data_IF_371694315601
#
_entry.id   IF_371694315601
#
_cell.length_a   1.000
_cell.length_b   1.000
_cell.length_c   1.000
_cell.angle_alpha   90.00
_cell.angle_beta   90.00
_cell.angle_gamma   90.00
#
_symmetry.space_group_name_H-M   'P 1'
#
loop_
_entity.id
_entity.type
_entity.pdbx_description
1 polymer ?
#
# COMPACT_ATOMS: atom_id res chain seq x y z
N UNK A 1 19.36 -58.29 9.34
CA UNK A 1 19.34 -58.91 10.76
C UNK A 1 19.35 -57.75 11.80
N UNK A 2 18.53 -57.74 12.72
CA UNK A 2 17.67 -58.24 13.49
C UNK A 2 16.35 -57.41 13.93
N UNK A 3 15.35 -57.79 14.20
CA UNK A 3 14.36 -57.25 15.66
C UNK A 3 14.45 -56.59 16.57
N UNK A 4 13.74 -55.82 15.91
CA UNK A 4 12.15 -55.59 16.66
C UNK A 4 11.91 -55.92 18.58
N UNK A 5 11.76 -54.62 19.76
CA UNK A 5 11.47 -55.33 20.55
C UNK A 5 10.25 -53.85 20.74
N UNK A 6 8.90 -54.87 20.86
CA UNK A 6 7.74 -54.15 21.20
C UNK A 6 7.29 -54.64 23.04
N UNK A 7 7.39 -54.10 23.79
CA UNK A 7 6.57 -53.86 25.15
C UNK A 7 5.74 -53.56 25.67
N UNK A 8 4.06 -53.38 25.42
CA UNK A 8 3.41 -52.93 25.87
C UNK A 8 3.26 -52.73 27.35
N UNK A 9 2.94 -51.98 27.92
CA UNK A 9 2.54 -51.90 29.57
C UNK A 9 1.12 -51.14 29.47
N UNK A 10 0.04 -51.62 29.88
CA UNK A 10 -1.41 -51.92 30.54
C UNK A 10 -1.22 -51.35 31.45
N UNK A 11 -1.69 -49.96 31.69
CA UNK A 11 -2.16 -49.33 32.69
C UNK A 11 -3.58 -49.15 32.59
N UNK A 12 -4.46 -50.27 33.20
CA UNK A 12 -5.88 -49.62 34.38
C UNK A 12 -6.57 -48.76 33.48
N UNK A 13 -7.73 -48.81 33.10
CA UNK A 13 -9.04 -48.61 33.37
C UNK A 13 -9.38 -47.66 34.68
N UNK A 14 -9.45 -46.59 35.04
CA UNK A 14 -10.62 -45.88 36.07
C UNK A 14 -11.18 -45.23 35.25
N UNK A 15 -12.31 -45.27 35.32
CA UNK A 15 -13.76 -45.03 34.76
C UNK A 15 -14.28 -44.17 35.89
N UNK A 16 -13.81 -42.78 35.77
CA UNK A 16 -14.38 -41.83 36.05
C UNK A 16 -15.50 -40.88 35.29
N UNK A 17 -16.70 -41.27 35.57
CA UNK A 17 -17.94 -40.85 35.12
C UNK A 17 -17.93 -39.66 35.32
N UNK A 18 -17.37 -38.55 34.46
CA UNK A 18 -17.58 -37.34 34.87
C UNK A 18 -18.74 -36.63 33.60
N UNK A 19 -19.52 -35.93 34.30
CA UNK A 19 -20.72 -35.56 34.05
C UNK A 19 -19.93 -34.11 32.59
N UNK A 20 -20.73 -34.86 31.31
CA UNK A 20 -20.32 -33.56 30.44
C UNK A 20 -21.01 -32.07 31.04
N UNK A 21 -20.49 -30.98 31.29
CA UNK A 21 -21.20 -29.91 31.57
C UNK A 21 -21.38 -29.26 30.26
N UNK A 22 -22.64 -29.64 29.06
CA UNK A 22 -22.65 -28.89 28.04
C UNK A 22 -22.39 -26.96 28.38
N UNK A 23 -21.21 -26.71 28.08
CA UNK A 23 -21.19 -25.22 27.83
C UNK A 23 -21.58 -24.78 26.75
N UNK A 24 -22.56 -23.67 27.04
CA UNK A 24 -22.99 -23.14 25.62
C UNK A 24 -22.11 -22.31 24.86
N UNK A 25 -22.11 -22.45 23.68
CA UNK A 25 -20.90 -21.72 22.91
C UNK A 25 -21.05 -19.88 23.83
N UNK A 26 -20.45 -19.30 23.84
CA UNK A 26 -20.07 -18.05 24.20
C UNK A 26 -19.89 -17.47 22.89
N UNK A 27 -20.92 -16.87 22.12
CA UNK A 27 -20.45 -16.08 21.05
C UNK A 27 -19.36 -15.09 21.34
N UNK A 28 -18.18 -15.15 20.47
CA UNK A 28 -17.29 -14.55 20.70
C UNK A 28 -17.74 -13.15 19.66
N UNK A 29 -17.54 -11.79 20.74
CA UNK A 29 -18.09 -10.75 19.73
C UNK A 29 -16.56 -10.93 18.61
N UNK A 30 -16.99 -10.62 17.47
CA UNK A 30 -15.97 -10.67 16.15
C UNK A 30 -15.05 -9.57 16.45
N UNK A 31 -13.84 -10.17 16.51
CA UNK A 31 -12.83 -8.98 16.50
C UNK A 31 -13.31 -8.23 15.44
N UNK A 32 -13.00 -6.83 15.62
CA UNK A 32 -13.53 -5.57 14.83
C UNK A 32 -12.55 -5.58 13.59
N UNK A 33 -13.07 -5.92 12.42
CA UNK A 33 -12.26 -5.77 10.84
C UNK A 33 -11.26 -5.27 11.29
N UNK A 34 -10.21 -5.37 11.00
CA UNK A 34 -8.82 -5.18 10.79
C UNK A 34 -8.98 -3.61 9.77
N UNK A 35 -8.72 -2.58 10.54
CA UNK A 35 -9.07 -1.38 9.50
C UNK A 35 -7.53 -1.38 9.42
N UNK A 36 -7.63 -1.41 7.41
CA UNK A 36 -6.33 -1.07 6.27
C UNK A 36 -5.44 -0.28 7.30
N UNK A 37 -4.11 -0.71 7.31
CA UNK A 37 -3.25 -0.02 8.12
C UNK A 37 -2.92 1.13 6.99
N UNK A 38 -3.87 2.29 7.50
CA UNK A 38 -3.79 3.83 6.83
C UNK A 38 -2.69 4.57 7.55
N UNK A 39 -1.52 4.48 6.66
CA UNK A 39 -0.23 5.75 7.17
C UNK A 39 -1.32 7.20 6.62
N UNK A 40 -0.11 8.04 6.93
CA UNK A 40 0.02 9.62 6.92
C UNK A 40 -0.59 9.90 5.57
N UNK A 41 -1.53 10.93 5.44
CA UNK A 41 -1.85 11.84 3.80
C UNK A 41 -0.48 12.83 3.43
N UNK A 42 -0.68 13.00 2.16
CA UNK A 42 0.39 13.35 1.71
C UNK A 42 0.94 14.59 2.08
N UNK A 43 -0.05 15.82 2.15
CA UNK A 43 -0.08 16.37 3.05
C UNK A 43 1.21 16.67 4.22
N UNK A 44 0.87 15.97 5.48
CA UNK A 44 0.87 15.18 6.43
C UNK A 44 2.32 15.33 6.50
N UNK A 45 3.10 13.78 5.32
CA UNK A 45 4.39 13.76 5.05
C UNK A 45 5.29 14.66 4.84
N UNK A 46 4.75 15.67 3.53
CA UNK A 46 4.89 16.97 3.85
C UNK A 46 5.46 17.89 4.60
N UNK A 47 5.19 17.73 5.63
CA UNK A 47 5.33 18.30 6.95
C UNK A 47 6.72 18.16 7.76
N UNK A 48 6.93 16.31 7.35
CA UNK A 48 8.13 15.74 7.74
C UNK A 48 9.02 16.26 6.92
N UNK A 49 10.61 16.75 7.71
CA UNK A 49 11.86 16.58 6.94
C UNK A 49 12.24 15.89 6.26
N UNK A 50 12.40 14.26 7.07
CA UNK A 50 12.80 13.49 6.21
C UNK A 50 12.07 13.15 4.75
N UNK A 51 11.02 12.78 4.42
CA UNK A 51 9.88 12.94 3.46
C UNK A 51 9.85 13.80 2.62
N UNK A 52 9.90 15.44 2.91
CA UNK A 52 10.23 16.14 2.27
C UNK A 52 10.99 16.86 1.46
N UNK A 53 12.25 16.19 2.11
CA UNK A 53 13.59 16.59 1.69
C UNK A 53 13.96 15.83 0.47
N UNK A 54 13.11 14.20 0.48
CA UNK A 54 13.23 13.23 -0.46
C UNK A 54 12.37 13.56 -1.62
N UNK A 55 11.32 14.09 -1.45
CA UNK A 55 10.21 14.47 -2.20
C UNK A 55 10.66 15.49 -3.62
N UNK A 56 11.46 16.62 -2.63
CA UNK A 56 11.68 17.69 -3.33
C UNK A 56 12.99 17.40 -4.65
N UNK A 57 13.84 16.45 -4.08
CA UNK A 57 15.38 15.75 -4.73
C UNK A 57 14.05 15.08 -6.06
N UNK A 58 13.30 14.64 -5.86
CA UNK A 58 12.49 13.73 -7.53
C UNK A 58 11.78 14.88 -8.01
N UNK A 59 10.85 15.72 -7.40
CA UNK A 59 10.01 16.97 -8.21
C UNK A 59 10.65 18.02 -8.92
N UNK A 60 11.65 18.95 -8.10
CA UNK A 60 12.65 19.75 -8.53
C UNK A 60 12.54 20.11 -9.73
N UNK A 61 13.08 18.42 -10.20
CA UNK A 61 14.39 18.75 -11.28
C UNK A 61 13.12 18.66 -12.72
N UNK A 62 12.19 18.62 -12.53
CA UNK A 62 10.75 18.01 -13.64
C UNK A 62 9.91 19.74 -13.30
N UNK A 63 9.27 19.90 -15.00
CA UNK A 63 8.30 20.59 -14.86
C UNK A 63 6.97 20.19 -14.16
N UNK A 64 6.81 19.53 -13.16
CA UNK A 64 5.33 19.28 -12.48
C UNK A 64 4.39 20.55 -11.92
N UNK A 65 3.05 20.33 -11.96
CA UNK A 65 2.53 21.00 -11.66
C UNK A 65 2.57 21.66 -10.12
N UNK A 66 2.25 23.18 -10.05
CA UNK A 66 2.54 23.06 -7.98
C UNK A 66 1.63 22.65 -7.30
N UNK A 67 0.23 21.87 -7.34
CA UNK A 67 -0.39 21.19 -6.65
C UNK A 67 0.29 19.76 -6.62
N UNK A 68 1.14 19.25 -6.84
CA UNK A 68 1.97 17.89 -7.33
C UNK A 68 3.01 18.04 -5.93
N UNK A 69 3.61 19.21 -5.95
CA UNK A 69 4.80 19.99 -4.78
C UNK A 69 3.98 20.13 -3.69
N UNK A 70 3.12 20.45 -3.82
CA UNK A 70 2.16 21.32 -2.57
C UNK A 70 1.10 20.33 -1.64
N UNK A 71 0.76 18.64 -2.51
CA UNK A 71 0.15 17.69 -1.72
C UNK A 71 -0.98 17.50 -2.36
N UNK A 72 -1.70 18.28 -3.27
CA UNK A 72 -3.21 18.23 -3.86
C UNK A 72 -4.58 17.41 -2.91
N UNK A 73 -5.60 16.49 -3.40
CA UNK A 73 -6.12 16.16 -2.67
C UNK A 73 -5.72 14.76 -2.95
N UNK A 74 -5.39 14.05 -1.25
CA UNK A 74 -4.68 12.52 -1.18
C UNK A 74 -5.72 11.57 -0.27
N UNK A 75 -5.17 10.16 -0.96
CA UNK A 75 -5.60 9.44 0.06
C UNK A 75 -4.79 9.08 1.49
N UNK A 76 -5.25 8.58 2.19
CA UNK A 76 -3.92 8.19 3.27
C UNK A 76 -3.08 7.01 2.50
N UNK A 77 -2.30 6.95 2.59
CA UNK A 77 -1.15 6.41 2.22
C UNK A 77 -1.11 4.77 2.10
N UNK A 78 -0.69 3.38 2.24
CA UNK A 78 -0.54 2.60 2.59
C UNK A 78 0.22 1.56 2.52
N UNK A 79 0.84 0.78 3.19
CA UNK A 79 1.94 -0.06 3.42
C UNK A 79 1.86 -1.48 2.35
N UNK A 80 2.71 -1.24 1.69
CA UNK A 80 2.85 -2.08 0.19
C UNK A 80 4.22 -2.75 0.34
N UNK A 81 4.30 -4.03 -0.18
CA UNK A 81 5.90 -4.98 0.16
C UNK A 81 5.96 -4.80 -1.99
N UNK A 82 7.16 -4.62 -1.82
CA UNK A 82 8.17 -4.50 -3.34
C UNK A 82 9.05 -4.83 -3.50
N UNK A 83 8.87 -5.85 -4.16
CA UNK A 83 10.42 -7.11 -4.55
C UNK A 83 10.74 -7.45 -2.88
N UNK A 84 10.36 -7.73 -1.89
CA UNK A 84 10.29 -8.54 -0.73
C UNK A 84 10.98 -7.21 0.44
N UNK A 85 10.69 -5.92 -0.01
CA UNK A 85 11.06 -4.36 0.59
C UNK A 85 9.79 -3.74 1.12
N UNK A 86 9.40 -3.04 2.17
CA UNK A 86 8.53 -2.20 2.58
C UNK A 86 8.45 -0.87 2.05
N UNK A 87 7.23 -0.73 1.69
CA UNK A 87 7.21 0.47 1.28
C UNK A 87 5.84 1.49 1.95
N UNK A 88 6.28 2.49 1.46
CA UNK A 88 4.80 3.61 1.85
C UNK A 88 4.17 3.66 -0.11
N UNK A 89 3.33 3.35 0.09
CA UNK A 89 2.43 4.14 -1.35
C UNK A 89 1.99 5.02 -1.07
N UNK A 90 1.91 6.26 -1.94
CA UNK A 90 0.80 7.24 -1.52
C UNK A 90 0.63 8.02 -2.73
N UNK A 91 -0.89 8.51 -2.53
CA UNK A 91 -1.49 8.80 -3.43
C UNK A 91 -2.05 9.98 -3.46
N UNK A 92 -2.01 11.16 -4.42
CA UNK A 92 -2.75 12.23 -4.80
C UNK A 92 -2.95 13.03 -5.99
N UNK A 93 -3.75 13.72 -5.98
CA UNK A 93 -4.18 13.94 -7.29
C UNK A 93 -5.00 15.65 -7.34
N UNK A 94 -4.81 16.14 -8.48
CA UNK A 94 -5.11 17.44 -8.60
C UNK A 94 -6.27 17.58 -8.47
N UNK A 95 -6.36 18.59 -6.78
CA UNK A 95 -7.76 19.27 -6.55
C UNK A 95 -8.85 19.68 -7.67
N UNK A 96 -10.51 19.07 -7.59
CA UNK A 96 -11.09 18.94 -8.28
C UNK A 96 -11.25 18.49 -9.81
N UNK A 97 -9.88 17.83 -10.32
CA UNK A 97 -9.98 17.40 -11.40
C UNK A 97 -8.88 16.03 -11.36
N UNK A 98 -9.20 15.39 -10.48
CA UNK A 98 -8.78 14.10 -9.86
C UNK A 98 -8.13 12.81 -10.87
N UNK A 99 -8.93 12.91 -11.83
CA UNK A 99 -8.57 11.88 -13.35
C UNK A 99 -7.88 12.40 -14.28
N UNK A 100 -7.73 13.66 -14.35
CA UNK A 100 -7.11 14.18 -15.43
C UNK A 100 -5.58 14.44 -14.88
N UNK A 101 -5.11 14.69 -13.45
CA UNK A 101 -3.71 14.70 -13.02
C UNK A 101 -3.69 14.14 -11.96
N UNK A 102 -3.10 12.81 -11.82
CA UNK A 102 -2.54 12.24 -10.30
C UNK A 102 -0.94 11.63 -10.20
N UNK A 103 -0.61 11.88 -9.02
CA UNK A 103 0.92 11.36 -8.62
C UNK A 103 0.74 9.86 -7.70
N UNK A 104 1.27 9.18 -8.01
CA UNK A 104 1.79 7.35 -7.00
C UNK A 104 3.24 8.13 -6.77
N UNK A 105 3.53 7.56 -5.23
CA UNK A 105 4.77 7.74 -5.00
C UNK A 105 5.10 6.68 -3.85
N UNK A 106 5.96 5.75 -4.20
CA UNK A 106 6.39 4.97 -3.36
C UNK A 106 7.68 5.61 -2.32
N UNK A 107 7.64 5.65 -1.14
CA UNK A 107 8.45 5.96 -0.05
C UNK A 107 9.04 5.14 0.54
N UNK A 108 10.18 4.84 1.39
CA UNK A 108 10.34 4.07 2.08
C UNK A 108 11.76 4.96 2.91
N UNK A 109 11.25 4.67 4.14
CA UNK A 109 11.50 6.01 5.47
C UNK A 109 12.53 5.89 6.48
N UNK A 110 13.30 4.43 5.70
CA UNK A 110 14.62 4.29 6.66
C UNK A 110 15.85 4.85 5.69
N UNK A 111 16.37 4.45 3.90
CA UNK A 111 17.21 4.81 3.35
C UNK A 111 16.45 6.27 2.52
N UNK A 112 15.64 6.76 2.69
CA UNK A 112 14.55 8.09 2.16
C UNK A 112 14.68 7.60 0.69
N UNK A 113 14.78 6.63 0.11
CA UNK A 113 14.43 6.09 -1.05
C UNK A 113 13.22 6.40 -1.52
N UNK A 114 13.03 7.04 -2.57
CA UNK A 114 11.51 7.89 -3.53
C UNK A 114 11.75 7.66 -4.97
N UNK A 115 10.47 7.16 -5.30
CA UNK A 115 10.32 7.71 -6.92
C UNK A 115 8.68 7.79 -7.18
N UNK A 116 8.32 8.21 -8.10
CA UNK A 116 7.04 8.66 -8.31
C UNK A 116 7.07 8.38 -9.93
N UNK A 117 5.84 7.82 -9.97
CA UNK A 117 5.01 8.12 -11.01
C UNK A 117 4.00 9.06 -11.10
N UNK A 118 3.89 10.26 -12.16
CA UNK A 118 2.80 11.16 -12.29
C UNK A 118 2.25 11.19 -13.29
N UNK A 119 0.92 10.67 -13.55
CA UNK A 119 0.10 10.64 -14.71
C UNK A 119 -0.54 12.40 -15.02
N UNK A 120 -0.93 12.28 -16.54
CA UNK A 120 -1.76 13.26 -17.32
C UNK A 120 -2.76 12.76 -17.74
N UNK A 121 -3.67 12.80 -17.84
CA UNK A 121 -4.82 12.12 -18.84
C UNK A 121 -5.38 13.08 -19.05
N UNK A 122 -5.25 14.18 -19.88
CA UNK A 122 -6.66 14.76 -20.23
C UNK A 122 -7.87 14.56 -20.87
N UNK A 123 -7.74 13.70 -21.53
CA UNK A 123 -9.11 12.37 -21.41
C UNK A 123 -9.84 12.28 -20.73
N UNK A 124 -9.55 12.29 -19.80
CA UNK A 124 -10.26 12.02 -17.86
C UNK A 124 -10.83 13.44 -17.41
N UNK A 125 -10.87 14.26 -18.06
CA UNK A 125 -10.85 15.48 -17.42
C UNK A 125 -12.46 15.08 -17.51
N UNK A 126 -13.25 15.96 -16.62
CA UNK A 126 -14.57 16.11 -17.20
C UNK A 126 -15.27 17.28 -18.36
N UNK A 127 -14.62 17.85 -18.62
CA UNK A 127 -14.76 18.37 -19.77
C UNK A 127 -13.95 18.62 -21.27
N UNK A 128 -13.54 17.15 -21.33
CA UNK A 128 -12.49 16.97 -22.03
C UNK A 128 -13.28 17.30 -23.24
N UNK A 129 -12.45 17.79 -24.28
CA UNK A 129 -12.65 18.15 -25.76
C UNK A 129 -12.14 16.95 -26.95
N UNK A 130 -12.91 16.62 -27.68
CA UNK A 130 -12.16 16.09 -29.05
C UNK A 130 -10.50 16.12 -29.35
N UNK A 131 -9.87 14.88 -29.78
CA UNK A 131 -8.22 14.81 -29.37
C UNK A 131 -7.89 14.96 -28.11
N UNK A 132 -8.30 14.28 -27.26
CA UNK A 132 -7.16 14.66 -25.96
C UNK A 132 -6.63 13.41 -25.64
N UNK A 133 -6.19 12.40 -26.67
CA UNK A 133 -6.06 11.08 -26.65
C UNK A 133 -5.08 10.63 -26.22
N UNK A 134 -3.91 11.46 -25.48
CA UNK A 134 -2.68 11.15 -24.84
C UNK A 134 -2.62 11.23 -23.50
N UNK A 135 -1.92 10.13 -22.99
CA UNK A 135 -1.62 10.13 -21.22
C UNK A 135 -0.54 9.78 -21.32
N UNK A 136 0.17 10.80 -20.13
CA UNK A 136 1.69 11.18 -20.18
C UNK A 136 2.11 10.94 -18.97
N UNK A 137 3.19 10.33 -18.81
CA UNK A 137 3.76 9.19 -17.59
C UNK A 137 4.88 9.15 -17.49
N UNK A 138 5.02 10.48 -16.53
CA UNK A 138 5.97 10.92 -15.72
C UNK A 138 6.74 10.48 -14.94
N UNK A 139 7.91 9.71 -15.07
CA UNK A 139 8.62 9.06 -14.09
C UNK A 139 9.79 10.27 -13.65
N UNK A 140 9.41 10.22 -11.61
CA UNK A 140 10.12 11.18 -10.87
C UNK A 140 11.02 10.57 -10.25
N UNK A 141 12.04 10.37 -10.16
CA UNK A 141 13.46 10.09 -9.53
C UNK A 141 13.79 9.04 -10.81
N UNK A 142 14.55 8.10 -9.65
CA UNK A 142 14.89 6.88 -10.51
C UNK A 142 14.53 5.53 -10.80
N UNK A 143 13.61 5.03 -10.46
CA UNK A 143 13.23 3.88 -10.47
C UNK A 143 13.79 2.55 -10.96
N UNK A 144 13.64 1.19 -10.12
CA UNK A 144 14.52 0.89 -11.07
C UNK A 144 12.91 -0.26 -11.60
N UNK A 145 13.35 -1.15 -12.00
CA UNK A 145 12.12 -2.60 -12.92
C UNK A 145 10.95 -2.58 -12.10
N UNK A 146 11.54 -2.74 -10.81
CA UNK A 146 10.35 -3.45 -9.67
C UNK A 146 9.51 -2.31 -9.29
N UNK A 147 10.34 -1.06 -8.79
CA UNK A 147 9.61 -0.20 -8.42
C UNK A 147 8.42 0.35 -9.70
N UNK A 148 8.86 0.68 -10.68
CA UNK A 148 8.23 1.07 -12.29
C UNK A 148 6.96 0.09 -12.27
N UNK A 149 7.23 -1.21 -11.89
CA UNK A 149 6.31 -2.30 -12.09
C UNK A 149 5.24 -2.13 -11.07
N UNK A 150 5.51 -1.48 -10.05
CA UNK A 150 4.81 -1.49 -8.86
C UNK A 150 3.86 -0.16 -9.00
N UNK A 151 4.67 1.10 -9.35
CA UNK A 151 3.99 2.32 -9.55
C UNK A 151 3.16 1.61 -10.82
N UNK A 152 3.22 1.12 -12.31
CA UNK A 152 2.21 0.70 -12.79
C UNK A 152 1.11 0.12 -12.49
N UNK A 153 1.23 -0.81 -11.22
CA UNK A 153 0.17 -2.11 -11.36
C UNK A 153 -0.81 -0.51 -10.43
N UNK A 154 -0.90 0.07 -9.87
CA UNK A 154 -1.45 1.11 -9.21
C UNK A 154 -2.51 1.94 -9.84
N UNK A 155 -2.27 1.87 -11.02
CA UNK A 155 -3.07 2.85 -12.72
C UNK A 155 -3.93 1.80 -12.61
N UNK A 156 -4.09 0.11 -12.52
CA UNK A 156 -5.18 -0.44 -12.38
C UNK A 156 -5.99 -1.10 -11.30
N UNK A 157 -6.12 0.01 -10.53
CA UNK A 157 -6.99 -0.62 -8.98
C UNK A 157 -7.63 0.99 -9.10
N UNK A 158 -7.55 2.05 -10.32
CA UNK A 158 -8.36 3.43 -10.42
C UNK A 158 -9.84 3.42 -11.50
N UNK A 159 -10.17 2.27 -11.53
CA UNK A 159 -11.16 2.04 -12.77
C UNK A 159 -11.85 1.87 -11.75
#
# INVERSE_FOLDING_TARGET
MAFVRTLAVWVVSALCLQRAAVAAPASTPGAPGASPDTGPYLHELLKRPDFSGAYARIVAPRNVPAWVRQGGTSTPSQRVSVAGKPWLLVQSCKPHDCPSEYVHILYEPRSQSIAALFVRDPSAAANAGPHQDRTELIWLGAPDGSLKNALLHTLRFTE
#
